data_IF_583183745765
#
_entry.id   IF_583183745765
#
_cell.length_a   1.000
_cell.length_b   1.000
_cell.length_c   1.000
_cell.angle_alpha   90.00
_cell.angle_beta   90.00
_cell.angle_gamma   90.00
#
_symmetry.space_group_name_H-M   'P 1'
#
loop_
_entity.id
_entity.type
_entity.pdbx_description
1 polymer ?
#
# COMPACT_ATOMS: atom_id res chain seq x y z
N UNK A 1 2.35 -14.50 -11.82
CA UNK A 1 2.84 -15.81 -10.84
C UNK A 1 4.54 -15.70 -11.36
N UNK A 2 4.77 -16.58 -12.90
CA UNK A 2 6.15 -16.65 -13.16
C UNK A 2 6.84 -15.67 -12.34
N UNK A 3 6.52 -13.84 -12.69
CA UNK A 3 7.55 -12.71 -12.19
C UNK A 3 7.72 -12.90 -10.38
N UNK A 4 7.03 -13.07 -9.99
CA UNK A 4 7.00 -13.39 -8.62
C UNK A 4 8.41 -14.46 -8.00
N UNK A 5 7.70 -15.92 -8.61
CA UNK A 5 9.00 -16.33 -8.91
C UNK A 5 10.35 -16.22 -9.32
N UNK A 6 10.08 -15.64 -9.58
CA UNK A 6 11.52 -15.12 -10.40
C UNK A 6 12.00 -14.10 -9.26
N UNK A 7 11.18 -13.33 -8.98
CA UNK A 7 11.98 -12.03 -8.30
C UNK A 7 12.00 -12.25 -6.72
N UNK A 8 11.15 -13.91 -6.03
CA UNK A 8 11.44 -14.36 -5.00
C UNK A 8 13.10 -15.10 -5.40
N UNK A 9 13.19 -16.05 -6.77
CA UNK A 9 14.68 -16.74 -6.50
C UNK A 9 15.72 -15.61 -6.83
N UNK A 10 15.56 -14.25 -7.54
CA UNK A 10 16.81 -13.30 -7.78
C UNK A 10 16.99 -13.08 -6.33
N UNK A 11 15.90 -12.32 -4.82
CA UNK A 11 16.31 -11.98 -4.06
C UNK A 11 17.09 -13.01 -2.88
N UNK A 12 16.18 -14.29 -3.11
CA UNK A 12 17.20 -15.31 -2.19
C UNK A 12 18.67 -15.83 -2.71
N UNK A 13 18.52 -15.66 -4.41
CA UNK A 13 20.24 -16.06 -4.74
C UNK A 13 21.02 -14.85 -4.34
N UNK A 14 20.68 -13.22 -4.67
CA UNK A 14 21.65 -12.10 -4.08
C UNK A 14 21.46 -12.28 -2.52
N UNK A 15 20.59 -12.74 -1.61
CA UNK A 15 20.75 -12.90 -0.30
C UNK A 15 21.51 -13.99 0.11
N UNK A 16 21.47 -15.03 -0.54
CA UNK A 16 22.71 -16.53 -0.26
C UNK A 16 24.00 -15.93 -0.17
N UNK A 17 24.12 -15.19 -1.51
CA UNK A 17 25.31 -14.91 -1.88
C UNK A 17 25.54 -13.62 -0.44
N UNK A 18 24.80 -12.62 -0.32
CA UNK A 18 25.53 -11.99 0.77
C UNK A 18 25.40 -12.39 2.17
N UNK A 19 24.24 -13.09 2.22
CA UNK A 19 25.02 -13.64 3.63
C UNK A 19 26.14 -14.81 3.70
N UNK A 20 26.20 -15.46 2.75
CA UNK A 20 27.30 -16.23 2.83
C UNK A 20 28.55 -15.86 2.85
N UNK A 21 28.80 -14.31 2.07
CA UNK A 21 29.66 -13.34 2.16
C UNK A 21 30.22 -12.84 3.76
N UNK A 22 28.71 -12.05 4.42
CA UNK A 22 28.75 -11.56 5.58
C UNK A 22 28.89 -12.78 6.62
N UNK A 23 28.41 -14.05 6.76
CA UNK A 23 28.88 -15.21 7.94
C UNK A 23 29.78 -15.53 8.36
N UNK A 24 31.16 -15.20 6.84
CA UNK A 24 32.30 -15.21 7.43
C UNK A 24 32.77 -15.05 9.03
N UNK A 25 32.16 -13.58 9.39
CA UNK A 25 32.55 -12.62 10.64
C UNK A 25 31.24 -13.14 11.89
N UNK A 26 30.26 -13.50 11.18
CA UNK A 26 29.45 -14.39 12.33
C UNK A 26 29.88 -15.16 13.78
N UNK A 27 30.25 -14.18 14.78
CA UNK A 27 31.14 -14.81 16.04
C UNK A 27 30.02 -15.64 16.96
N UNK A 28 30.49 -17.55 16.13
CA UNK A 28 29.67 -18.00 17.12
C UNK A 28 30.80 -18.47 18.21
N UNK A 29 30.27 -18.02 19.52
CA UNK A 29 31.06 -18.34 20.69
C UNK A 29 31.33 -19.77 20.77
N UNK A 30 32.43 -19.89 20.84
CA UNK A 30 33.21 -21.56 20.63
C UNK A 30 32.67 -22.06 22.24
N UNK A 31 32.28 -21.35 23.39
CA UNK A 31 31.74 -22.28 24.58
C UNK A 31 30.97 -23.17 24.20
N UNK A 32 29.73 -22.80 23.38
CA UNK A 32 28.67 -23.31 23.17
C UNK A 32 28.34 -24.68 22.18
N UNK A 33 29.19 -24.77 21.21
CA UNK A 33 29.31 -25.51 20.16
C UNK A 33 30.72 -26.44 19.99
N UNK A 34 30.61 -27.96 20.35
CA UNK A 34 31.80 -28.53 20.23
C UNK A 34 32.33 -28.29 18.62
N UNK A 35 33.57 -28.16 18.76
CA UNK A 35 34.85 -27.90 17.24
C UNK A 35 34.30 -28.90 16.61
N UNK A 36 33.72 -30.20 16.45
CA UNK A 36 33.03 -30.98 15.38
C UNK A 36 31.95 -30.90 14.69
N UNK A 37 31.42 -30.16 15.46
CA UNK A 37 30.39 -29.33 14.95
C UNK A 37 29.72 -28.24 14.30
N UNK A 38 30.36 -27.52 14.56
CA UNK A 38 30.50 -25.55 14.55
C UNK A 38 30.32 -25.21 12.87
N UNK A 39 31.02 -25.81 11.75
CA UNK A 39 30.20 -26.64 10.03
C UNK A 39 28.45 -26.43 9.77
N UNK A 40 28.25 -27.38 11.06
CA UNK A 40 26.91 -27.80 10.73
C UNK A 40 26.10 -26.86 11.59
N UNK A 41 26.20 -26.34 12.41
CA UNK A 41 25.45 -25.00 13.10
C UNK A 41 25.54 -24.05 12.44
N UNK A 42 26.49 -23.39 12.03
CA UNK A 42 26.71 -22.23 10.66
C UNK A 42 25.81 -22.46 9.49
N UNK A 43 25.80 -24.00 9.01
CA UNK A 43 24.83 -23.65 7.70
C UNK A 43 23.52 -23.90 8.38
N UNK A 44 23.40 -24.75 9.27
CA UNK A 44 21.75 -24.19 9.88
C UNK A 44 21.47 -23.24 10.46
N UNK A 45 22.46 -22.12 10.66
CA UNK A 45 21.94 -20.58 11.05
C UNK A 45 21.55 -20.05 9.68
N UNK A 46 22.46 -20.36 8.82
CA UNK A 46 22.65 -20.13 7.47
C UNK A 46 21.25 -20.22 6.75
N UNK A 47 21.11 -21.61 6.80
CA UNK A 47 19.52 -21.99 6.37
C UNK A 47 18.73 -21.12 7.02
N UNK A 48 18.35 -20.74 7.92
CA UNK A 48 17.76 -20.09 8.97
C UNK A 48 17.20 -18.73 8.62
N UNK A 49 18.26 -18.38 8.47
CA UNK A 49 18.06 -16.69 7.92
C UNK A 49 17.33 -16.67 6.67
N UNK A 50 18.27 -17.59 5.67
CA UNK A 50 17.68 -17.41 4.39
C UNK A 50 16.57 -17.95 4.36
N UNK A 51 15.32 -18.49 5.19
CA UNK A 51 14.74 -19.38 4.49
C UNK A 51 13.57 -18.43 5.60
N UNK A 52 13.80 -17.87 6.18
CA UNK A 52 13.29 -16.28 7.38
C UNK A 52 12.89 -15.73 6.60
N UNK A 53 14.04 -14.69 5.83
CA UNK A 53 13.97 -13.42 4.91
C UNK A 53 13.12 -14.26 3.48
N UNK A 54 13.34 -15.34 3.28
CA UNK A 54 12.32 -15.53 2.08
C UNK A 54 11.22 -15.59 2.20
N UNK A 55 10.71 -16.57 3.33
CA UNK A 55 9.40 -16.08 4.00
C UNK A 55 9.10 -15.10 3.87
N UNK A 56 9.44 -14.50 4.25
CA UNK A 56 9.36 -12.87 5.05
C UNK A 56 9.12 -11.98 3.55
N UNK A 57 9.74 -12.13 2.53
CA UNK A 57 9.75 -11.28 1.04
C UNK A 57 8.54 -12.01 0.78
N UNK A 58 8.13 -13.12 0.38
CA UNK A 58 7.00 -13.85 0.25
C UNK A 58 5.51 -13.47 0.44
N UNK A 59 5.75 -13.96 1.96
CA UNK A 59 4.43 -12.91 2.24
C UNK A 59 4.30 -11.75 1.86
N UNK A 60 5.08 -10.58 1.75
CA UNK A 60 4.93 -9.35 1.61
C UNK A 60 4.52 -9.04 0.38
N UNK A 61 5.24 -9.43 -0.35
CA UNK A 61 4.81 -9.46 -1.66
C UNK A 61 3.62 -10.17 -2.18
N UNK A 62 3.07 -11.41 -1.79
CA UNK A 62 2.00 -11.88 -1.87
C UNK A 62 0.28 -10.58 -1.14
N UNK A 63 1.13 -10.26 -0.26
CA UNK A 63 0.19 -8.99 0.73
C UNK A 63 -0.28 -7.89 -0.58
N UNK A 64 1.50 -7.54 -1.19
CA UNK A 64 1.60 -6.47 -1.95
C UNK A 64 0.03 -6.27 -3.26
N UNK A 65 0.75 -7.50 -3.48
CA UNK A 65 -0.55 -8.27 -5.11
C UNK A 65 -1.98 -8.02 -4.59
N UNK A 66 -2.28 -8.67 -3.48
CA UNK A 66 -3.03 -8.69 -3.03
C UNK A 66 -4.24 -7.25 -2.93
N UNK A 67 -2.95 -6.59 -2.19
CA UNK A 67 -3.69 -5.57 -1.63
C UNK A 67 -4.36 -4.72 -2.77
N UNK A 68 -3.33 -4.57 -3.92
CA UNK A 68 -2.83 -3.76 -5.29
C UNK A 68 -4.48 -4.50 -5.96
N UNK A 69 -4.66 -5.44 -6.00
CA UNK A 69 -5.93 -6.45 -6.66
C UNK A 69 -6.84 -5.70 -6.35
N UNK A 70 -7.50 -5.58 -5.33
CA UNK A 70 -8.21 -5.52 -4.01
C UNK A 70 -8.71 -3.87 -4.02
N UNK A 71 -7.60 -3.13 -4.39
CA UNK A 71 -7.47 -1.52 -4.90
C UNK A 71 -8.06 -1.18 -6.01
N UNK A 72 -7.50 -2.18 -7.07
CA UNK A 72 -7.95 -1.55 -8.70
C UNK A 72 -9.10 -2.15 -8.68
N UNK A 73 -9.97 -3.27 -8.26
CA UNK A 73 -11.28 -3.45 -7.96
C UNK A 73 -12.38 -2.58 -7.47
N UNK A 74 -11.68 -2.04 -6.21
CA UNK A 74 -12.87 -1.12 -5.66
C UNK A 74 -12.37 0.41 -6.39
N UNK A 75 -11.59 1.05 -7.18
CA UNK A 75 -11.44 1.84 -8.17
C UNK A 75 -12.28 1.32 -9.33
N UNK A 76 -12.24 0.80 -9.62
CA UNK A 76 -13.27 0.28 -11.13
C UNK A 76 -14.45 -0.06 -10.81
N UNK A 77 -14.46 -0.66 -9.09
CA UNK A 77 -16.06 -0.35 -8.73
C UNK A 77 -16.89 1.25 -8.33
N UNK A 78 -16.05 1.43 -7.75
CA UNK A 78 -15.94 3.70 -7.46
C UNK A 78 -16.33 3.93 -8.98
N UNK A 79 -15.45 4.12 -10.09
CA UNK A 79 -15.96 4.11 -11.35
C UNK A 79 -17.28 3.89 -12.08
N UNK A 80 -17.23 2.47 -11.55
CA UNK A 80 -18.40 2.16 -12.70
C UNK A 80 -19.74 2.52 -12.34
N UNK A 81 -19.59 2.74 -10.59
CA UNK A 81 -21.25 3.79 -10.00
C UNK A 81 -21.39 4.80 -10.71
N UNK A 82 -20.05 5.46 -10.65
CA UNK A 82 -19.84 7.11 -11.39
C UNK A 82 -20.72 6.96 -12.83
N UNK A 83 -20.40 5.84 -13.52
CA UNK A 83 -20.60 6.39 -14.71
C UNK A 83 -22.42 5.69 -14.90
N UNK A 84 -22.71 4.93 -13.93
CA UNK A 84 -24.41 4.77 -13.96
C UNK A 84 -24.76 5.91 -13.05
N UNK A 85 -24.38 6.63 -12.28
CA UNK A 85 -25.12 8.28 -12.23
C UNK A 85 -25.03 8.73 -13.38
N UNK A 86 -24.31 9.25 -14.37
CA UNK A 86 -24.31 10.04 -15.24
C UNK A 86 -24.91 9.29 -16.76
N UNK A 87 -25.24 8.10 -16.53
CA UNK A 87 -26.33 7.79 -17.44
C UNK A 87 -27.25 7.63 -16.96
N UNK A 88 -27.75 7.78 -15.74
CA UNK A 88 -29.08 8.40 -14.79
C UNK A 88 -29.13 9.74 -14.96
N UNK A 89 -28.22 10.55 -15.11
CA UNK A 89 -28.40 11.87 -15.61
C UNK A 89 -29.22 12.31 -16.85
N UNK A 90 -28.72 11.70 -18.06
CA UNK A 90 -28.66 11.78 -19.24
C UNK A 90 -29.85 11.50 -19.77
N UNK A 91 -30.81 10.11 -19.13
CA UNK A 91 -32.14 10.09 -19.72
C UNK A 91 -33.30 10.43 -18.54
N UNK A 92 -33.04 11.48 -17.44
CA UNK A 92 -34.20 12.10 -17.04
C UNK A 92 -35.09 10.92 -16.33
N UNK A 93 -34.87 9.91 -15.99
CA UNK A 93 -35.61 9.05 -15.51
C UNK A 93 -35.56 9.11 -14.10
N UNK A 94 -36.38 10.62 -13.39
CA UNK A 94 -36.43 11.29 -11.80
C UNK A 94 -37.66 10.07 -11.06
N UNK A 95 -37.89 8.95 -10.60
CA UNK A 95 -38.78 8.08 -9.92
C UNK A 95 -37.65 7.96 -8.28
N UNK A 96 -39.28 7.92 -7.50
CA UNK A 96 -38.35 8.11 -5.76
C UNK A 96 -37.67 6.98 -5.64
N UNK A 97 -37.99 5.37 -6.60
CA UNK A 97 -37.69 3.75 -6.75
C UNK A 97 -36.58 4.63 -7.18
N UNK A 98 -35.95 5.11 -8.46
CA UNK A 98 -35.04 4.95 -9.05
C UNK A 98 -33.65 5.68 -7.85
N UNK A 99 -33.71 7.06 -6.94
CA UNK A 99 -33.31 7.59 -6.24
C UNK A 99 -32.87 6.53 -5.18
N UNK A 100 -33.87 5.90 -4.23
CA UNK A 100 -33.90 4.73 -3.07
C UNK A 100 -32.98 3.82 -3.68
N UNK A 101 -32.75 3.53 -4.40
CA UNK A 101 -31.83 2.45 -5.53
C UNK A 101 -30.72 2.91 -5.49
N UNK A 102 -30.00 4.40 -6.36
CA UNK A 102 -29.17 4.71 -6.55
C UNK A 102 -28.68 4.85 -4.88
N UNK A 103 -29.00 5.63 -3.56
CA UNK A 103 -28.85 5.27 -1.88
C UNK A 103 -28.31 4.02 -1.95
N UNK A 104 -29.35 3.37 -2.05
CA UNK A 104 -28.96 1.80 -1.63
C UNK A 104 -27.42 1.33 -2.22
N UNK A 105 -27.11 1.49 -3.62
CA UNK A 105 -25.90 0.82 -4.28
C UNK A 105 -24.86 1.93 -3.62
N UNK A 106 -24.93 3.76 -3.23
CA UNK A 106 -24.08 4.54 -2.84
C UNK A 106 -23.51 3.35 -1.43
N UNK A 107 -24.80 3.23 -0.86
CA UNK A 107 -24.70 3.02 0.80
C UNK A 107 -24.00 1.34 0.68
N UNK A 108 -24.21 0.46 0.02
CA UNK A 108 -23.43 -0.46 -0.72
C UNK A 108 -22.06 -0.50 -1.02
N UNK A 109 -21.58 0.84 -1.63
CA UNK A 109 -20.02 0.49 -2.23
C UNK A 109 -19.19 1.15 -1.23
N UNK A 110 -20.21 1.74 -0.42
CA UNK A 110 -19.23 2.80 0.92
C UNK A 110 -18.72 1.44 2.20
N UNK A 111 -20.02 0.45 1.80
CA UNK A 111 -19.51 -0.40 3.03
C UNK A 111 -18.17 -1.26 2.78
N UNK A 112 -18.62 -1.82 1.44
CA UNK A 112 -18.06 -2.38 0.86
C UNK A 112 -16.20 -1.94 0.58
N UNK A 113 -16.06 -1.16 0.79
CA UNK A 113 -15.02 -0.34 0.74
C UNK A 113 -14.02 -0.21 2.50
N UNK A 114 -15.05 0.00 2.91
CA UNK A 114 -14.66 0.04 4.77
C UNK A 114 -14.33 -1.49 4.91
N UNK A 115 -15.26 -2.36 4.70
CA UNK A 115 -14.52 -3.67 4.90
C UNK A 115 -13.62 -4.53 4.06
N UNK A 116 -13.35 -4.01 3.42
CA UNK A 116 -12.19 -4.39 2.92
C UNK A 116 -10.73 -3.50 3.28
N UNK A 117 -11.33 -2.28 3.71
CA UNK A 117 -9.37 -1.24 3.88
C UNK A 117 -9.95 -2.14 5.26
N UNK A 118 -10.96 -2.51 6.32
CA UNK A 118 -10.73 -2.86 8.02
C UNK A 118 -9.70 -4.53 7.78
N UNK A 119 -10.45 -5.44 6.45
CA UNK A 119 -9.65 -6.39 5.96
C UNK A 119 -8.08 -6.40 6.06
N UNK A 120 -7.44 -5.24 5.02
CA UNK A 120 -6.10 -5.26 4.89
C UNK A 120 -5.44 -3.92 5.72
N UNK A 121 -5.75 -3.15 6.44
CA UNK A 121 -5.14 -2.15 6.72
C UNK A 121 -4.24 -1.82 7.30
N UNK A 122 -4.71 -3.20 8.15
CA UNK A 122 -3.27 -3.23 9.34
C UNK A 122 -1.85 -4.10 8.20
N UNK A 123 -2.24 -5.39 7.46
CA UNK A 123 -1.24 -5.60 6.65
C UNK A 123 -0.22 -4.39 5.51
N UNK A 124 -1.38 -3.80 5.13
CA UNK A 124 -0.73 -2.62 4.62
C UNK A 124 0.25 -1.79 5.71
N UNK A 125 -0.47 -0.95 6.82
CA UNK A 125 0.43 -0.45 7.32
C UNK A 125 2.06 -1.66 8.05
N UNK A 126 2.15 -2.72 7.65
CA UNK A 126 2.89 -4.04 8.00
C UNK A 126 3.90 -3.56 6.98
N UNK A 127 3.19 -3.59 5.85
CA UNK A 127 4.13 -3.27 4.53
C UNK A 127 4.53 -2.08 4.41
N UNK A 128 4.16 -1.00 4.57
CA UNK A 128 4.73 0.26 4.61
C UNK A 128 5.92 0.56 5.61
N UNK A 129 5.78 -0.14 6.77
CA UNK A 129 6.73 -0.44 8.09
C UNK A 129 8.03 -1.11 7.70
N UNK A 130 7.80 -2.16 7.18
CA UNK A 130 8.88 -2.77 6.15
C UNK A 130 9.70 -2.15 5.59
N UNK A 131 8.82 -1.74 4.46
CA UNK A 131 9.33 -0.89 3.15
C UNK A 131 10.20 0.30 3.86
N UNK A 132 10.17 1.29 4.64
CA UNK A 132 10.05 2.22 4.91
C UNK A 132 11.40 1.96 6.25
N UNK A 133 11.40 1.03 6.81
CA UNK A 133 12.37 0.58 7.73
C UNK A 133 13.73 0.08 6.50
N UNK A 134 13.25 -0.83 5.70
CA UNK A 134 14.18 -1.23 4.91
C UNK A 134 15.22 0.16 4.06
N UNK A 135 14.38 1.02 3.55
CA UNK A 135 15.05 2.44 3.27
C UNK A 135 16.05 2.58 4.07
N UNK A 136 15.56 3.20 5.34
CA UNK A 136 16.33 3.71 6.42
C UNK A 136 17.64 2.46 6.53
N UNK A 137 17.38 1.07 6.36
CA UNK A 137 18.50 0.24 6.44
C UNK A 137 19.82 0.04 5.57
N UNK A 138 19.22 0.68 4.23
CA UNK A 138 20.06 1.00 3.20
C UNK A 138 20.48 2.14 2.98
N UNK A 139 20.02 3.35 3.36
CA UNK A 139 20.77 4.63 3.81
C UNK A 139 21.66 4.35 4.83
N UNK A 140 21.62 4.07 6.08
CA UNK A 140 22.45 3.73 6.79
C UNK A 140 23.68 2.91 6.19
N UNK A 141 23.36 1.33 5.53
CA UNK A 141 24.61 0.77 5.23
C UNK A 141 25.66 1.69 4.17
N UNK A 142 24.79 2.56 3.51
CA UNK A 142 25.61 3.40 2.33
C UNK A 142 26.42 4.29 2.73
N UNK A 143 25.87 4.57 4.35
CA UNK A 143 27.28 6.06 4.98
C UNK A 143 28.30 5.32 5.88
N UNK A 144 28.13 3.70 6.10
CA UNK A 144 28.95 3.04 7.05
C UNK A 144 30.47 2.69 5.80
N UNK A 145 31.16 3.26 6.09
CA UNK A 145 32.68 3.33 5.99
C UNK A 145 33.35 1.70 6.02
N UNK A 146 32.62 0.58 6.43
CA UNK A 146 33.09 -0.72 6.33
C UNK A 146 33.39 -1.11 5.09
N UNK A 147 34.22 -1.99 5.06
CA UNK A 147 34.88 -2.21 3.43
C UNK A 147 33.61 -3.52 3.26
N UNK A 148 33.21 -4.15 4.16
CA UNK A 148 32.27 -5.48 3.95
C UNK A 148 30.88 -4.82 2.80
N UNK A 149 30.84 -3.29 3.37
CA UNK A 149 29.62 -2.83 2.92
C UNK A 149 30.00 -2.21 1.39
N UNK A 150 31.22 -2.17 1.07
CA UNK A 150 31.69 -1.89 -0.17
C UNK A 150 31.60 -2.69 -1.20
N UNK A 151 31.15 -3.77 -1.23
CA UNK A 151 31.64 -4.56 -2.06
C UNK A 151 30.33 -4.51 -3.35
N UNK A 152 30.60 -4.66 -4.46
CA UNK A 152 29.78 -4.39 -5.94
C UNK A 152 28.51 -5.28 -5.40
N UNK A 153 28.44 -6.43 -5.16
CA UNK A 153 27.32 -7.12 -4.71
C UNK A 153 26.54 -6.11 -3.25
N UNK A 154 26.78 -5.61 -2.80
CA UNK A 154 26.31 -4.83 -1.83
C UNK A 154 25.56 -4.07 -2.50
N UNK A 155 26.25 -2.97 -3.41
CA UNK A 155 25.93 -1.56 -4.05
C UNK A 155 24.82 -1.99 -5.08
N UNK A 156 24.57 -3.45 -5.81
CA UNK A 156 23.69 -3.92 -6.42
C UNK A 156 22.47 -4.10 -5.41
N UNK A 157 22.82 -5.24 -4.51
CA UNK A 157 21.64 -5.13 -3.49
C UNK A 157 20.64 -3.58 -3.30
N UNK A 158 21.75 -2.81 -2.35
CA UNK A 158 21.15 -1.46 -2.12
C UNK A 158 20.19 -0.95 -3.13
N UNK A 159 20.76 -0.70 -3.92
CA UNK A 159 19.94 -0.46 -5.11
C UNK A 159 18.77 -1.07 -5.73
N UNK A 160 19.04 -2.34 -5.58
CA UNK A 160 17.42 -3.07 -6.06
C UNK A 160 16.49 -2.89 -4.81
N UNK A 161 16.87 -2.75 -3.64
CA UNK A 161 15.90 -2.89 -2.15
C UNK A 161 15.44 -1.07 -2.57
N UNK A 162 16.37 0.06 -2.62
CA UNK A 162 15.88 1.20 -2.96
C UNK A 162 14.85 1.47 -4.21
N UNK A 163 15.05 0.67 -5.42
CA UNK A 163 13.80 0.72 -6.59
C UNK A 163 12.70 -0.05 -6.15
N UNK A 164 12.54 -1.30 -5.81
CA UNK A 164 11.23 -2.01 -5.49
C UNK A 164 11.01 -1.44 -4.42
N UNK A 165 11.41 -0.72 -3.24
CA UNK A 165 10.61 0.36 -2.47
C UNK A 165 10.06 1.28 -2.74
N UNK A 166 10.79 2.22 -3.74
CA UNK A 166 9.87 3.18 -4.33
C UNK A 166 8.54 2.50 -4.59
N UNK A 167 9.02 1.38 -5.77
CA UNK A 167 7.74 1.10 -6.61
C UNK A 167 7.21 0.86 -5.92
N UNK A 168 7.04 -0.18 -5.16
CA UNK A 168 5.90 -0.75 -3.81
C UNK A 168 5.22 0.60 -3.68
N UNK A 169 6.39 1.80 -3.12
CA UNK A 169 5.46 2.84 -2.42
C UNK A 169 4.36 3.66 -3.19
N UNK A 170 4.48 3.59 -4.70
CA UNK A 170 4.40 4.43 -5.46
C UNK A 170 3.18 3.78 -6.32
N UNK A 171 3.43 2.42 -6.72
CA UNK A 171 2.05 1.61 -6.96
C UNK A 171 0.39 1.97 -5.85
N UNK A 172 0.79 1.85 -5.04
CA UNK A 172 0.39 1.78 -4.12
C UNK A 172 -0.46 3.16 -3.83
N UNK A 173 0.58 3.99 -3.69
CA UNK A 173 0.03 5.69 -3.86
C UNK A 173 -0.92 5.84 -5.01
N UNK A 174 -0.52 5.19 -5.98
CA UNK A 174 -1.31 5.28 -6.87
C UNK A 174 -3.06 4.89 -7.43
N UNK A 175 -2.80 3.72 -6.82
CA UNK A 175 -4.13 2.82 -6.83
C UNK A 175 -4.99 3.76 -5.32
N UNK A 176 -4.14 3.89 -4.17
CA UNK A 176 -4.78 4.64 -3.31
C UNK A 176 -5.30 5.96 -3.78
N UNK A 177 -4.69 7.07 -4.53
CA UNK A 177 -5.16 8.43 -4.77
C UNK A 177 -6.36 8.10 -5.97
N UNK A 178 -6.23 7.27 -7.04
CA UNK A 178 -7.10 6.74 -7.65
C UNK A 178 -8.94 6.30 -7.17
N UNK A 179 -8.57 5.58 -5.68
CA UNK A 179 -10.00 5.72 -5.26
C UNK A 179 -10.34 6.83 -4.67
N UNK A 180 -9.32 7.60 -4.01
CA UNK A 180 -9.63 8.56 -3.67
C UNK A 180 -10.45 9.63 -4.30
N UNK A 181 -9.66 10.28 -5.48
CA UNK A 181 -10.42 10.80 -6.33
C UNK A 181 -11.37 10.11 -7.46
N UNK A 182 -11.91 9.02 -7.32
CA UNK A 182 -12.64 8.87 -7.87
C UNK A 182 -14.23 8.61 -7.03
N UNK A 183 -13.81 8.89 -5.79
CA UNK A 183 -14.93 8.58 -5.04
C UNK A 183 -15.29 10.53 -4.89
N UNK A 184 -14.59 11.64 -5.17
CA UNK A 184 -14.66 12.33 -4.94
C UNK A 184 -15.57 13.16 -6.26
N UNK A 185 -15.16 12.52 -7.08
CA UNK A 185 -16.19 12.85 -8.14
C UNK A 185 -17.35 11.81 -8.43
N UNK A 186 -17.68 10.80 -7.91
CA UNK A 186 -18.67 10.43 -7.51
C UNK A 186 -19.77 11.30 -6.60
N UNK A 187 -18.78 11.72 -5.96
CA UNK A 187 -19.73 12.52 -4.81
C UNK A 187 -20.30 13.67 -5.43
N UNK A 188 -19.29 14.69 -6.54
CA UNK A 188 -19.37 16.03 -6.75
C UNK A 188 -20.88 15.51 -7.91
N UNK A 189 -20.70 14.35 -8.72
CA UNK A 189 -22.23 14.04 -9.73
C UNK A 189 -23.12 13.71 -8.37
N UNK A 190 -22.81 13.00 -7.47
CA UNK A 190 -24.08 12.77 -6.49
C UNK A 190 -24.70 14.24 -6.27
N UNK A 191 -23.67 15.16 -5.82
CA UNK A 191 -24.55 16.63 -5.16
C UNK A 191 -25.34 17.16 -6.87
N UNK A 192 -24.41 17.06 -7.80
CA UNK A 192 -25.57 17.76 -9.38
C UNK A 192 -26.48 17.42 -9.32
N UNK A 193 -26.39 15.62 -9.24
CA UNK A 193 -27.57 14.80 -9.46
C UNK A 193 -29.07 15.22 -8.53
N UNK A 194 -28.62 15.55 -7.41
CA UNK A 194 -29.24 16.04 -6.30
C UNK A 194 -30.33 17.32 -6.37
N UNK A 195 -29.27 18.15 -7.14
CA UNK A 195 -29.56 19.97 -7.26
C UNK A 195 -30.29 19.91 -8.49
N UNK A 196 -30.11 18.84 -9.52
CA UNK A 196 -31.60 19.24 -10.75
C UNK A 196 -32.59 18.10 -10.51
N UNK A 197 -32.36 17.63 -9.55
CA UNK A 197 -33.95 16.39 -8.67
C UNK A 197 -34.68 17.86 -8.10
N UNK A 198 -33.96 18.53 -7.04
CA UNK A 198 -34.57 20.06 -6.50
C UNK A 198 -35.33 20.56 -7.40
N UNK A 199 -34.80 20.91 -8.13
CA UNK A 199 -34.89 21.42 -9.59
C UNK A 199 -36.15 21.36 -10.33
N UNK A 200 -36.31 20.25 -10.53
CA UNK A 200 -37.10 19.47 -11.30
C UNK A 200 -38.02 19.53 -10.67
N UNK A 201 -38.25 19.13 -9.04
CA UNK A 201 -39.61 18.36 -8.07
C UNK A 201 -39.97 19.14 -7.26
N UNK A 202 -40.27 20.56 -7.71
CA UNK A 202 -39.91 21.15 -6.44
C UNK A 202 -41.16 21.10 -5.02
N UNK A 203 -42.12 20.16 -5.34
CA UNK A 203 -42.85 20.19 -4.46
C UNK A 203 -43.45 18.36 -4.09
N UNK A 204 -42.73 17.71 -4.38
CA UNK A 204 -42.49 16.67 -3.16
C UNK A 204 -41.75 16.40 -2.37
N UNK A 205 -42.63 16.85 -1.30
CA UNK A 205 -41.57 16.54 0.42
C UNK A 205 -40.97 15.41 0.71
N UNK A 206 -41.60 14.39 -0.27
CA UNK A 206 -40.80 12.96 0.02
C UNK A 206 -39.44 13.01 -0.95
N UNK A 207 -39.20 13.75 -1.84
CA UNK A 207 -38.35 13.92 -2.80
C UNK A 207 -36.92 14.39 -2.18
N UNK A 208 -37.72 15.67 -1.57
CA UNK A 208 -36.64 16.69 -0.81
C UNK A 208 -36.02 15.96 0.44
N UNK A 209 -36.80 15.15 1.08
CA UNK A 209 -36.11 14.54 2.42
C UNK A 209 -35.46 13.56 2.04
N UNK A 210 -35.91 12.58 0.54
CA UNK A 210 -34.54 11.80 0.64
C UNK A 210 -33.53 12.49 -0.41
N UNK A 211 -33.53 13.68 -1.35
CA UNK A 211 -32.67 14.74 -1.44
C UNK A 211 -31.34 15.02 -0.29
N UNK A 212 -32.17 15.39 0.78
CA UNK A 212 -31.32 15.97 2.10
C UNK A 212 -30.88 15.23 2.88
N UNK A 213 -31.03 13.74 2.57
CA UNK A 213 -30.38 12.62 3.42
C UNK A 213 -29.43 11.86 2.28
N UNK A 214 -29.45 12.09 1.36
CA UNK A 214 -28.94 11.68 0.14
C UNK A 214 -27.05 12.57 0.24
N UNK A 215 -27.64 14.04 0.02
CA UNK A 215 -26.75 15.04 0.52
C UNK A 215 -26.00 15.10 1.80
N UNK A 216 -26.77 14.60 3.06
CA UNK A 216 -25.94 14.49 4.13
C UNK A 216 -25.23 13.12 4.12
N UNK A 217 -25.55 12.36 3.68
CA UNK A 217 -24.60 10.71 3.70
C UNK A 217 -23.17 11.18 2.88
N UNK A 218 -23.26 11.81 1.56
CA UNK A 218 -22.45 12.26 0.52
C UNK A 218 -21.26 12.44 1.43
N UNK A 219 -21.87 13.68 2.13
CA UNK A 219 -20.93 14.98 2.62
C UNK A 219 -20.18 14.01 3.67
N UNK A 220 -20.99 13.38 5.07
CA UNK A 220 -19.96 12.78 5.81
C UNK A 220 -19.07 11.75 5.44
N UNK A 221 -19.77 10.93 4.28
CA UNK A 221 -18.48 9.82 4.10
C UNK A 221 -16.95 9.71 3.66
N UNK A 222 -16.19 9.79 3.59
CA UNK A 222 -15.08 9.21 3.10
C UNK A 222 -14.44 7.95 2.37
N UNK A 223 -14.43 8.15 1.24
CA UNK A 223 -14.10 6.93 0.40
C UNK A 223 -12.63 7.07 -0.14
N UNK A 224 -11.75 6.33 0.90
CA UNK A 224 -10.39 6.31 1.04
C UNK A 224 -9.82 4.41 1.91
N UNK A 225 -8.49 4.41 1.22
CA UNK A 225 -8.37 3.48 1.80
C UNK A 225 -6.94 3.87 2.87
N UNK A 226 -6.74 3.12 3.27
CA UNK A 226 -6.26 3.49 4.91
C UNK A 226 -4.61 2.77 5.51
N UNK A 227 -3.65 2.72 5.78
CA UNK A 227 -2.64 2.10 6.75
C UNK A 227 -3.23 2.41 7.99
N UNK A 228 -3.72 0.82 8.72
CA UNK A 228 -3.99 0.63 10.15
C UNK A 228 -5.20 1.97 10.38
N UNK A 229 -5.55 2.78 10.27
CA UNK A 229 -6.48 3.90 10.00
C UNK A 229 -5.76 5.28 10.75
N UNK A 230 -4.20 4.76 9.98
CA UNK A 230 -3.76 5.98 10.73
C UNK A 230 -3.37 6.96 9.87
N UNK A 231 -2.92 6.43 8.44
CA UNK A 231 -2.67 7.55 7.28
C UNK A 231 -3.59 6.75 6.11
N UNK A 232 -3.75 8.18 5.22
CA UNK A 232 -4.35 7.45 4.18
C UNK A 232 -3.73 7.40 2.98
N UNK A 233 -3.81 6.48 2.40
CA UNK A 233 -3.04 5.81 0.86
C UNK A 233 -3.45 6.65 0.15
N UNK A 234 -1.93 7.59 -0.31
CA UNK A 234 -2.42 8.35 -1.40
C UNK A 234 -1.09 8.94 -2.12
N UNK A 235 -1.02 9.60 -3.05
CA UNK A 235 0.25 10.62 -3.60
C UNK A 235 0.94 11.75 -2.79
N UNK A 236 0.64 11.73 -1.52
CA UNK A 236 0.70 12.82 -0.89
C UNK A 236 1.60 12.44 0.39
N UNK A 237 1.32 11.05 0.07
CA UNK A 237 1.77 10.37 1.34
C UNK A 237 3.32 9.72 1.14
N UNK A 238 3.21 9.72 -0.63
CA UNK A 238 4.69 9.30 -1.06
C UNK A 238 5.75 10.25 -1.03
N UNK A 239 5.29 11.64 -1.00
CA UNK A 239 5.55 13.20 -1.31
C UNK A 239 6.36 13.12 0.47
N UNK A 240 5.66 12.65 1.42
CA UNK A 240 5.86 12.70 2.82
C UNK A 240 6.93 11.84 3.09
N UNK A 241 7.17 10.49 2.77
CA UNK A 241 7.90 9.61 3.20
C UNK A 241 9.10 10.26 1.92
N UNK A 242 9.01 10.77 0.95
CA UNK A 242 10.28 11.08 0.21
C UNK A 242 10.92 12.27 1.41
N UNK A 243 10.43 13.41 1.39
CA UNK A 243 10.61 14.06 2.29
C UNK A 243 11.22 13.52 3.83
N UNK A 244 11.20 12.94 4.35
CA UNK A 244 11.68 12.27 5.38
C UNK A 244 12.83 11.69 5.24
N UNK A 245 12.87 11.08 4.04
CA UNK A 245 14.26 9.87 3.91
C UNK A 245 15.43 10.92 3.39
N UNK A 246 14.86 12.45 2.44
CA UNK A 246 16.06 13.02 2.02
C UNK A 246 16.29 13.80 3.70
N UNK A 247 15.35 14.31 4.62
CA UNK A 247 15.71 14.45 5.48
C UNK A 247 16.56 14.31 6.99
N UNK A 248 15.83 13.17 6.74
CA UNK A 248 17.02 11.95 7.55
C UNK A 248 18.57 11.62 6.92
N UNK A 249 18.46 11.60 6.01
CA UNK A 249 19.57 10.89 5.14
C UNK A 249 20.93 12.15 4.97
N UNK A 250 20.15 13.80 5.13
CA UNK A 250 21.22 14.49 5.63
C UNK A 250 21.70 14.35 6.74
N UNK A 251 20.62 14.36 7.87
CA UNK A 251 21.33 14.23 9.14
C UNK A 251 21.96 13.36 9.48
N UNK A 252 22.04 12.51 9.08
CA UNK A 252 22.95 11.00 9.37
C UNK A 252 24.28 11.37 8.45
N UNK A 253 24.58 12.18 7.24
CA UNK A 253 25.38 12.70 6.86
C UNK A 253 26.20 13.55 7.62
N UNK A 254 25.60 14.63 8.42
CA UNK A 254 26.09 16.08 9.31
C UNK A 254 26.47 14.96 10.70
N UNK A 255 25.73 13.83 11.32
CA UNK A 255 26.65 13.46 12.54
C UNK A 255 27.39 12.64 11.99
N UNK A 256 27.63 12.21 11.04
CA UNK A 256 28.89 11.25 10.79
C UNK A 256 30.23 12.26 10.42
N UNK A 257 29.75 13.13 10.65
CA UNK A 257 31.09 14.09 10.86
C UNK A 257 31.55 14.70 12.18
#
# INVERSE_FOLDING_TARGET
MSMIILEVSITVSFLYEHIYFQTKDIYIPSSFVPENQEKLYRNFVIFCIINTYGISASTCGLVFVLCCSLYETMGKLVNVYGKSLEELRQHMVYSVKTISDSIGIFKKLIFTIDEVDAAVNMNVLLLYGAVISGLFNTAVIMINDQEMFQSPFTSVGIVWMFFTAIGVLFVMACYGSYIVDSGEEVKKRMIDYSERLIRTAPGLSSVNMCVNFLFEITMKVNIKVTGGGMFTINCGLLLSITSLMVTYGVLILQLDR
#
